data_IF_424062044942
#
_entry.id   IF_424062044942
#
_cell.length_a   1.000
_cell.length_b   1.000
_cell.length_c   1.000
_cell.angle_alpha   90.00
_cell.angle_beta   90.00
_cell.angle_gamma   90.00
#
_symmetry.space_group_name_H-M   'P 1'
#
loop_
_entity.id
_entity.type
_entity.pdbx_description
1 polymer ?
#
# COMPACT_ATOMS: atom_id res chain seq x y z
N UNK A 1 34.25 -4.33 -4.20
CA UNK A 1 32.72 -3.99 -4.18
C UNK A 1 32.60 -2.45 -4.78
N UNK A 2 31.96 -2.07 -5.51
CA UNK A 2 31.39 -0.56 -6.09
C UNK A 2 30.28 -0.01 -4.90
N UNK A 3 30.59 0.55 -3.97
CA UNK A 3 29.95 1.65 -3.54
C UNK A 3 28.25 1.81 -4.56
N UNK A 4 27.56 1.14 -3.66
CA UNK A 4 26.00 1.50 -4.12
C UNK A 4 25.77 2.75 -3.81
N UNK A 5 25.87 4.03 -4.73
CA UNK A 5 25.74 5.61 -4.45
C UNK A 5 24.32 5.49 -4.04
N UNK A 6 24.11 6.30 -2.79
CA UNK A 6 22.67 6.33 -2.39
C UNK A 6 21.93 7.35 -3.56
N UNK A 7 20.48 6.80 -3.51
CA UNK A 7 19.81 7.68 -4.27
C UNK A 7 19.19 9.30 -4.21
N UNK A 8 19.87 10.16 -5.12
CA UNK A 8 18.62 11.49 -4.16
C UNK A 8 17.01 11.17 -4.55
N UNK A 9 16.59 11.97 -3.09
CA UNK A 9 14.82 12.16 -3.31
C UNK A 9 14.31 13.49 -3.04
N UNK A 10 13.58 13.20 -3.42
CA UNK A 10 12.46 14.07 -3.62
C UNK A 10 11.24 13.83 -3.56
N UNK A 11 10.05 14.36 -2.77
CA UNK A 11 8.40 14.50 -2.81
C UNK A 11 8.27 15.08 -4.14
N UNK A 12 7.35 14.59 -4.46
CA UNK A 12 6.33 15.39 -6.00
C UNK A 12 4.48 14.44 -5.82
N UNK A 13 4.04 15.25 -6.56
CA UNK A 13 2.20 14.71 -6.86
C UNK A 13 2.22 14.20 -8.13
N UNK A 14 1.62 12.90 -8.21
CA UNK A 14 0.23 12.09 -8.97
C UNK A 14 -0.84 12.72 -9.16
N UNK A 15 -1.44 12.88 -10.49
CA UNK A 15 -3.00 12.75 -10.43
C UNK A 15 -3.49 11.24 -10.37
N UNK A 16 -4.58 11.03 -9.37
CA UNK A 16 -5.21 9.63 -9.42
C UNK A 16 -6.36 9.84 -10.49
N UNK A 17 -6.99 9.05 -10.95
CA UNK A 17 -7.97 8.87 -12.34
C UNK A 17 -9.35 10.35 -11.72
N UNK A 18 -9.38 10.59 -10.78
CA UNK A 18 -10.23 11.71 -9.99
C UNK A 18 -9.83 13.07 -10.36
N UNK A 19 -8.35 13.08 -11.12
CA UNK A 19 -7.79 13.93 -10.62
C UNK A 19 -7.41 15.09 -9.27
N UNK A 20 -7.62 14.17 -8.55
CA UNK A 20 -6.93 14.77 -7.00
C UNK A 20 -5.36 14.22 -6.77
N UNK A 21 -4.29 15.17 -6.30
CA UNK A 21 -3.00 15.04 -6.04
C UNK A 21 -3.27 14.04 -4.99
N UNK A 22 -1.88 13.16 -5.32
CA UNK A 22 -1.47 11.74 -4.33
C UNK A 22 0.26 11.96 -4.32
N UNK A 23 0.48 12.01 -3.35
CA UNK A 23 1.76 11.95 -2.41
C UNK A 23 2.95 10.71 -3.54
N UNK A 24 3.34 11.62 -3.86
CA UNK A 24 5.06 10.33 -4.75
C UNK A 24 6.40 10.45 -4.12
N UNK A 25 7.33 9.70 -3.97
CA UNK A 25 8.93 10.23 -4.12
C UNK A 25 9.36 9.58 -5.06
N UNK A 26 10.08 10.60 -5.21
CA UNK A 26 11.37 10.21 -6.59
C UNK A 26 12.77 9.65 -5.85
N UNK A 27 13.18 9.18 -6.40
CA UNK A 27 14.45 8.59 -6.09
C UNK A 27 15.12 8.09 -7.39
N UNK A 28 16.52 9.28 -7.34
CA UNK A 28 17.03 8.98 -8.73
C UNK A 28 18.24 8.28 -8.57
N UNK A 29 18.49 7.22 -8.83
CA UNK A 29 19.78 6.32 -9.22
C UNK A 29 20.66 7.24 -10.39
N UNK A 30 21.93 6.62 -10.04
CA UNK A 30 22.73 6.39 -11.52
C UNK A 30 21.77 6.41 -12.87
N UNK A 31 21.38 5.28 -13.22
CA UNK A 31 21.17 4.52 -13.86
C UNK A 31 19.40 4.48 -14.01
N UNK A 32 18.63 4.66 -12.86
CA UNK A 32 17.45 4.23 -12.90
C UNK A 32 16.60 5.40 -12.09
N UNK A 33 15.28 5.83 -12.44
CA UNK A 33 14.10 6.54 -11.36
C UNK A 33 13.47 5.88 -10.72
N UNK A 34 13.60 5.66 -9.92
CA UNK A 34 11.94 5.17 -9.27
C UNK A 34 10.58 6.13 -8.77
N UNK A 35 9.81 5.87 -8.56
CA UNK A 35 8.71 6.08 -7.83
C UNK A 35 8.48 5.77 -6.88
N UNK A 36 7.93 5.57 -5.75
CA UNK A 36 7.59 5.28 -4.44
C UNK A 36 5.75 5.96 -4.32
N UNK A 37 5.27 5.13 -4.19
CA UNK A 37 3.62 5.48 -3.37
C UNK A 37 4.02 5.49 -2.19
N UNK A 38 3.10 6.08 -1.15
CA UNK A 38 2.05 5.53 0.02
C UNK A 38 1.27 4.23 -0.39
N UNK A 39 1.54 3.29 0.28
CA UNK A 39 0.84 1.99 0.24
C UNK A 39 0.88 1.22 1.07
N UNK A 40 -0.52 0.65 2.29
CA UNK A 40 -0.68 0.83 3.32
C UNK A 40 -0.15 -0.70 2.94
N UNK A 41 0.29 -1.27 4.37
CA UNK A 41 1.02 -2.75 4.26
C UNK A 41 0.48 -3.27 5.29
N UNK A 42 0.16 -4.55 5.72
CA UNK A 42 0.60 -5.23 6.90
C UNK A 42 1.33 -5.26 7.53
N UNK A 43 1.57 -4.99 8.71
CA UNK A 43 3.11 -4.76 9.81
C UNK A 43 2.90 -6.74 10.02
N UNK A 44 4.32 -7.10 9.56
CA UNK A 44 4.41 -8.59 10.02
C UNK A 44 4.28 -8.34 11.39
N UNK A 45 3.16 -9.25 11.60
CA UNK A 45 3.13 -10.13 13.14
C UNK A 45 4.04 -10.98 14.11
N UNK A 46 4.48 -10.84 14.86
CA UNK A 46 4.93 -11.86 15.68
C UNK A 46 4.58 -13.36 15.47
N UNK A 47 5.12 -14.45 16.04
CA UNK A 47 4.29 -16.01 15.37
C UNK A 47 3.40 -15.64 16.65
N UNK A 48 3.37 -15.06 18.13
CA UNK A 48 2.22 -15.47 18.68
C UNK A 48 1.00 -14.34 18.69
N UNK A 49 1.02 -13.35 18.35
CA UNK A 49 0.13 -12.67 17.39
C UNK A 49 -1.04 -13.19 16.68
N UNK A 50 -0.12 -13.75 15.71
CA UNK A 50 -0.45 -14.53 14.40
C UNK A 50 -1.14 -15.77 14.62
N UNK A 51 -0.78 -16.66 15.90
CA UNK A 51 -1.44 -17.41 16.78
C UNK A 51 -2.47 -17.43 17.15
N UNK A 52 -2.52 -16.06 17.97
CA UNK A 52 -3.65 -15.45 18.62
C UNK A 52 -5.13 -15.14 17.44
N UNK A 53 -4.72 -14.25 16.67
CA UNK A 53 -5.49 -14.15 15.27
C UNK A 53 -6.45 -14.95 14.74
N UNK A 54 -5.62 -16.41 14.27
CA UNK A 54 -6.04 -17.21 13.71
C UNK A 54 -7.04 -18.01 14.32
N UNK A 55 -6.48 -17.93 15.83
CA UNK A 55 -7.67 -19.00 17.19
C UNK A 55 -8.91 -18.60 16.79
N UNK A 56 -9.72 -19.67 17.03
CA UNK A 56 -11.27 -19.21 17.55
C UNK A 56 -11.33 -19.31 18.72
N UNK A 57 -11.62 -18.28 19.43
CA UNK A 57 -11.99 -17.63 20.34
C UNK A 57 -13.97 -17.54 21.31
N UNK A 58 -14.07 -18.48 22.12
CA UNK A 58 -15.00 -18.81 23.07
C UNK A 58 -15.34 -17.28 23.98
N UNK A 59 -16.09 -16.84 23.64
CA UNK A 59 -16.59 -14.63 24.30
C UNK A 59 -17.95 -15.06 25.07
N UNK A 60 -18.11 -14.76 26.56
CA UNK A 60 -18.93 -14.95 27.01
C UNK A 60 -19.44 -13.36 26.90
N UNK A 61 -20.26 -12.85 26.48
CA UNK A 61 -20.54 -11.21 26.68
C UNK A 61 -21.76 -10.72 27.72
N UNK A 62 -21.30 -10.42 29.14
CA UNK A 62 -22.78 -10.03 29.99
C UNK A 62 -23.24 -8.49 29.85
N UNK A 63 -24.27 -8.31 30.06
CA UNK A 63 -24.87 -7.10 29.84
C UNK A 63 -25.80 -6.91 31.26
N UNK A 64 -26.09 -5.89 31.17
CA UNK A 64 -26.96 -4.97 32.40
C UNK A 64 -28.48 -5.80 31.74
N UNK A 65 -29.90 -5.84 32.46
CA UNK A 65 -31.18 -6.32 32.28
C UNK A 65 -31.51 -4.78 31.47
N UNK A 66 -31.80 -5.32 30.37
CA UNK A 66 -32.56 -4.32 29.33
C UNK A 66 -31.42 -3.53 28.54
N UNK A 67 -30.38 -3.39 28.66
CA UNK A 67 -29.27 -2.93 27.66
C UNK A 67 -28.66 -3.90 26.66
N UNK A 68 -28.24 -2.84 25.82
CA UNK A 68 -27.41 -3.78 24.53
C UNK A 68 -26.03 -4.30 25.59
N UNK A 69 -26.33 -5.46 24.08
CA UNK A 69 -24.35 -5.93 24.25
C UNK A 69 -23.15 -5.12 23.61
N UNK A 70 -23.50 -3.79 23.22
CA UNK A 70 -22.44 -2.91 22.73
C UNK A 70 -21.72 -2.87 21.49
N UNK A 71 -22.22 -3.63 20.77
CA UNK A 71 -21.24 -4.46 19.17
C UNK A 71 -22.04 -3.92 18.48
N UNK A 72 -21.71 -3.09 17.35
CA UNK A 72 -21.97 -3.24 15.69
C UNK A 72 -21.29 -4.30 14.50
N UNK A 73 -22.32 -4.60 14.05
CA UNK A 73 -22.27 -5.67 13.08
C UNK A 73 -22.20 -5.38 11.84
N UNK A 74 -21.45 -6.27 11.22
CA UNK A 74 -21.77 -5.85 9.34
C UNK A 74 -21.23 -6.70 8.91
N UNK A 75 -21.33 -6.89 7.19
CA UNK A 75 -21.05 -8.03 6.20
C UNK A 75 -22.20 -8.77 6.63
N UNK A 76 -22.13 -10.13 6.13
CA UNK A 76 -23.54 -10.95 5.71
C UNK A 76 -23.17 -11.91 4.59
N UNK A 77 -23.88 -13.28 4.09
CA UNK A 77 -23.78 -13.89 3.23
C UNK A 77 -24.31 -13.04 1.77
N UNK A 78 -25.22 -12.76 1.87
CA UNK A 78 -26.30 -11.52 1.16
C UNK A 78 -24.42 -10.72 0.52
N UNK A 79 -23.67 -10.38 1.38
CA UNK A 79 -22.19 -9.59 1.06
C UNK A 79 -21.10 -10.52 0.74
N UNK A 80 -21.30 -11.92 0.35
CA UNK A 80 -20.23 -12.63 0.62
C UNK A 80 -19.23 -12.44 1.43
N UNK A 81 -19.59 -12.11 2.71
CA UNK A 81 -18.39 -11.70 3.54
C UNK A 81 -19.20 -12.26 5.11
N UNK A 82 -18.41 -12.64 6.18
CA UNK A 82 -18.46 -12.62 7.37
C UNK A 82 -19.40 -12.15 7.91
N UNK A 83 -20.32 -12.62 8.92
CA UNK A 83 -21.03 -11.39 9.72
C UNK A 83 -19.44 -11.00 10.98
N UNK A 84 -19.20 -9.27 10.71
CA UNK A 84 -17.86 -9.00 11.30
C UNK A 84 -18.12 -8.00 12.22
N UNK A 85 -17.73 -8.26 13.53
CA UNK A 85 -17.28 -6.86 14.41
C UNK A 85 -17.03 -5.72 13.95
N UNK A 86 -17.82 -4.71 13.61
CA UNK A 86 -17.25 -3.45 12.96
C UNK A 86 -16.98 -1.83 13.81
N UNK A 87 -17.58 -2.47 14.99
CA UNK A 87 -17.22 -1.19 16.18
C UNK A 87 -17.68 -1.97 17.36
N UNK A 88 -17.13 -1.94 18.52
CA UNK A 88 -17.32 -2.21 19.98
C UNK A 88 -17.47 -0.87 20.40
N UNK A 89 -18.60 -0.66 21.49
CA UNK A 89 -19.18 0.97 22.13
C UNK A 89 -18.55 0.82 23.21
N UNK A 90 -17.93 2.14 23.33
CA UNK A 90 -17.65 2.64 24.76
C UNK A 90 -18.17 2.23 26.03
N UNK A 91 -17.81 1.99 27.26
CA UNK A 91 -18.01 1.57 28.33
C UNK A 91 -19.36 0.74 28.54
N UNK A 92 -19.66 0.00 26.99
CA UNK A 92 -20.75 -0.91 27.18
C UNK A 92 -19.63 -2.32 27.81
N UNK A 93 -21.55 -3.54 27.49
CA UNK A 93 -21.17 -4.96 27.65
C UNK A 93 -19.46 -5.68 27.05
N UNK A 94 -19.82 -5.38 25.92
CA UNK A 94 -18.36 -5.78 24.76
C UNK A 94 -17.75 -5.21 25.03
N UNK A 95 -17.37 -4.01 25.26
CA UNK A 95 -16.12 -3.45 25.83
C UNK A 95 -15.59 -3.81 26.98
N UNK A 96 -15.99 -3.89 28.08
CA UNK A 96 -15.89 -4.55 29.44
C UNK A 96 -15.48 -5.94 29.54
N UNK A 97 -15.95 -6.81 28.33
CA UNK A 97 -15.88 -8.22 28.25
C UNK A 97 -13.86 -8.56 27.96
N UNK A 98 -13.40 -7.59 27.52
CA UNK A 98 -12.20 -7.06 26.77
C UNK A 98 -11.61 -8.27 25.96
N UNK A 99 -12.70 -8.80 25.28
CA UNK A 99 -11.86 -10.37 24.30
C UNK A 99 -12.37 -10.25 23.25
N UNK A 100 -12.77 -9.28 22.55
CA UNK A 100 -13.17 -8.98 21.34
C UNK A 100 -12.64 -7.87 20.70
N UNK A 101 -12.40 -8.31 19.50
CA UNK A 101 -11.86 -7.55 18.74
C UNK A 101 -12.51 -6.77 17.25
N UNK A 102 -12.51 -5.54 17.35
CA UNK A 102 -12.91 -4.85 15.43
C UNK A 102 -12.21 -5.67 14.99
N UNK A 103 -13.34 -6.39 13.59
CA UNK A 103 -12.87 -7.17 12.72
C UNK A 103 -12.82 -8.67 12.94
N UNK A 104 -13.23 -9.56 14.54
CA UNK A 104 -13.64 -10.52 14.73
C UNK A 104 -14.86 -10.99 13.97
N UNK A 105 -14.84 -11.80 13.20
CA UNK A 105 -15.88 -12.52 12.22
C UNK A 105 -16.79 -13.44 13.25
N UNK A 106 -18.02 -13.10 13.64
CA UNK A 106 -18.53 -13.92 14.27
C UNK A 106 -19.01 -15.56 13.82
N UNK A 107 -18.82 -16.74 13.86
CA UNK A 107 -18.75 -17.71 13.72
C UNK A 107 -20.28 -18.39 14.40
N UNK A 108 -20.59 -18.24 15.15
CA UNK A 108 -21.09 -18.72 16.15
C UNK A 108 -22.06 -17.80 17.42
N UNK A 109 -23.61 -17.97 17.74
CA UNK A 109 -23.84 -17.33 18.35
C UNK A 109 -25.11 -18.28 19.72
N UNK A 110 -24.49 -18.11 20.67
CA UNK A 110 -24.95 -19.44 21.55
C UNK A 110 -24.68 -20.37 20.99
N UNK A 111 -24.01 -21.32 20.47
CA UNK A 111 -23.35 -22.44 20.03
C UNK A 111 -23.74 -22.88 18.27
N UNK A 112 -25.14 -21.72 18.01
CA UNK A 112 -25.33 -21.87 16.58
C UNK A 112 -24.09 -21.31 15.42
N UNK A 113 -24.15 -22.47 14.95
CA UNK A 113 -23.37 -21.81 13.41
C UNK A 113 -23.89 -20.72 12.72
N UNK A 114 -23.18 -19.49 12.27
CA UNK A 114 -23.29 -18.43 11.46
C UNK A 114 -23.18 -17.88 10.55
N UNK A 115 -21.82 -18.69 10.13
CA UNK A 115 -21.23 -18.47 8.96
C UNK A 115 -21.81 -18.14 7.32
N UNK A 116 -22.93 -19.36 7.55
CA UNK A 116 -23.59 -18.34 6.35
C UNK A 116 -24.99 -17.85 6.58
N UNK A 117 -25.25 -16.95 7.83
CA UNK A 117 -26.64 -16.59 7.87
C UNK A 117 -26.12 -15.01 6.90
N UNK A 118 -27.11 -14.09 6.85
CA UNK A 118 -27.04 -12.88 6.95
C UNK A 118 -26.98 -11.78 7.65
N UNK A 119 -26.87 -11.09 7.19
CA UNK A 119 -26.68 -9.66 8.37
C UNK A 119 -27.77 -9.97 9.69
N UNK A 120 -29.11 -9.67 8.91
CA UNK A 120 -30.51 -9.18 9.74
C UNK A 120 -30.19 -10.94 10.59
N UNK A 121 -30.35 -12.40 9.42
CA UNK A 121 -30.27 -13.19 10.58
C UNK A 121 -29.40 -13.38 12.02
N UNK A 122 -28.44 -12.55 11.90
CA UNK A 122 -27.25 -12.66 13.13
C UNK A 122 -27.56 -11.81 13.67
N UNK A 123 -28.23 -10.15 13.40
CA UNK A 123 -28.91 -9.02 14.16
C UNK A 123 -29.85 -9.89 14.79
N UNK A 124 -30.80 -10.06 14.47
CA UNK A 124 -32.09 -10.71 15.25
C UNK A 124 -31.22 -12.11 16.66
N UNK A 125 -30.71 -13.14 16.17
CA UNK A 125 -30.33 -14.07 16.96
C UNK A 125 -29.88 -12.64 18.36
N UNK A 126 -28.76 -12.09 17.81
CA UNK A 126 -28.33 -10.84 19.51
C UNK A 126 -28.89 -10.30 19.72
N UNK A 127 -30.61 -9.90 19.13
CA UNK A 127 -31.38 -9.13 20.41
C UNK A 127 -32.59 -9.97 20.40
N UNK A 128 -32.20 -11.15 20.04
CA UNK A 128 -33.45 -12.21 20.64
C UNK A 128 -33.22 -12.89 21.96
N UNK A 129 -31.34 -12.72 22.20
CA UNK A 129 -31.61 -13.21 23.05
C UNK A 129 -31.84 -12.92 24.66
N UNK A 130 -32.58 -13.65 25.30
CA UNK A 130 -33.54 -13.30 26.66
C UNK A 130 -32.76 -13.45 27.70
N UNK A 131 -31.79 -14.00 27.89
CA UNK A 131 -31.11 -14.00 29.22
C UNK A 131 -29.51 -12.67 28.76
N UNK A 132 -29.54 -12.42 29.81
CA UNK A 132 -28.46 -11.33 30.19
C UNK A 132 -26.67 -11.45 29.20
N UNK A 133 -26.50 -12.54 29.29
CA UNK A 133 -25.44 -13.20 28.49
C UNK A 133 -25.62 -14.04 27.48
N UNK A 134 -24.60 -13.36 26.33
CA UNK A 134 -24.57 -14.12 24.99
C UNK A 134 -23.12 -14.67 24.78
N UNK A 135 -22.95 -15.98 24.40
CA UNK A 135 -21.65 -16.85 23.70
C UNK A 135 -21.70 -16.45 22.08
N UNK A 136 -20.20 -16.13 22.40
CA UNK A 136 -20.12 -15.92 20.83
C UNK A 136 -18.41 -16.57 20.60
N UNK A 137 -18.69 -17.71 19.44
CA UNK A 137 -17.74 -18.25 18.98
C UNK A 137 -16.85 -17.14 17.90
N UNK A 138 -15.71 -16.15 18.26
CA UNK A 138 -15.27 -15.52 17.09
C UNK A 138 -13.58 -15.72 16.74
N UNK A 139 -13.16 -15.70 15.36
CA UNK A 139 -12.16 -15.27 15.06
C UNK A 139 -11.58 -14.30 14.29
N UNK A 140 -10.33 -13.70 14.56
CA UNK A 140 -10.21 -12.34 13.55
C UNK A 140 -10.29 -12.71 12.11
N UNK A 141 -10.61 -12.02 11.18
CA UNK A 141 -10.97 -12.08 10.16
C UNK A 141 -10.04 -11.02 9.21
N UNK A 142 -8.62 -11.58 8.72
CA UNK A 142 -7.33 -10.99 8.34
C UNK A 142 -7.73 -9.47 7.43
N UNK A 143 -8.90 -10.29 6.63
CA UNK A 143 -9.32 -9.13 5.29
C UNK A 143 -9.99 -7.98 5.68
N UNK A 144 -10.71 -8.61 7.20
CA UNK A 144 -11.57 -7.38 7.84
C UNK A 144 -10.40 -6.05 7.66
N UNK A 145 -9.29 -5.68 8.21
CA UNK A 145 -7.70 -4.69 8.30
C UNK A 145 -8.65 -3.38 7.23
N UNK A 146 -8.80 -4.38 6.09
CA UNK A 146 -8.83 -3.18 4.95
C UNK A 146 -10.42 -2.46 4.42
N UNK A 147 -11.36 -3.49 4.60
CA UNK A 147 -12.97 -3.47 4.87
C UNK A 147 -12.96 -2.46 5.73
N UNK A 148 -12.73 -2.03 7.17
CA UNK A 148 -13.21 -1.41 8.11
C UNK A 148 -12.08 -0.36 8.35
N UNK A 149 -11.26 -0.23 7.59
CA UNK A 149 -10.27 0.68 7.44
C UNK A 149 -10.63 2.13 6.45
N UNK A 150 -11.12 1.09 4.90
CA UNK A 150 -12.03 2.19 3.68
C UNK A 150 -13.18 2.97 4.09
N UNK A 151 -14.03 2.81 5.07
CA UNK A 151 -15.11 3.11 5.86
C UNK A 151 -14.62 4.82 6.36
N UNK A 152 -13.53 4.81 7.15
CA UNK A 152 -13.18 6.32 7.50
C UNK A 152 -12.86 7.28 6.61
N UNK A 153 -12.36 7.21 5.47
CA UNK A 153 -12.08 8.46 4.97
C UNK A 153 -13.22 9.60 4.48
N UNK A 154 -14.44 8.94 4.14
CA UNK A 154 -15.27 9.99 4.18
C UNK A 154 -16.18 10.91 5.19
N UNK A 155 -15.95 10.73 6.93
CA UNK A 155 -17.00 11.22 7.91
C UNK A 155 -16.61 11.23 9.05
N UNK A 156 -15.22 11.42 9.36
CA UNK A 156 -14.94 12.18 10.97
C UNK A 156 -13.42 12.39 10.44
N UNK A 157 -13.29 13.78 11.16
CA UNK A 157 -11.86 14.19 11.31
C UNK A 157 -10.74 13.70 12.16
N UNK A 158 -9.78 14.59 12.71
CA UNK A 158 -8.49 13.50 13.37
C UNK A 158 -8.72 13.01 14.88
N UNK A 159 -9.83 12.24 15.38
CA UNK A 159 -10.17 11.86 16.35
C UNK A 159 -10.08 9.99 16.37
N UNK A 160 -9.71 9.48 15.79
CA UNK A 160 -8.84 8.06 16.60
C UNK A 160 -7.65 8.60 17.18
N UNK A 161 -8.40 8.82 18.28
CA UNK A 161 -7.26 8.67 19.63
C UNK A 161 -6.58 6.70 19.21
N UNK A 162 -5.07 7.00 19.72
CA UNK A 162 -4.41 5.95 19.80
C UNK A 162 -5.37 5.10 20.91
N UNK A 163 -5.76 3.63 20.19
CA UNK A 163 -5.92 2.92 21.48
C UNK A 163 -5.47 1.97 21.45
N UNK A 164 -4.28 3.04 23.20
CA UNK A 164 -3.69 2.32 23.86
C UNK A 164 -4.75 1.93 24.88
N UNK A 165 -4.28 0.87 25.04
CA UNK A 165 -5.24 -0.51 25.60
C UNK A 165 -6.82 -1.44 25.42
N UNK A 166 -6.01 -2.43 24.67
CA UNK A 166 -6.60 -4.01 25.58
C UNK A 166 -5.71 -5.05 25.48
N UNK A 167 -4.98 -5.71 26.04
CA UNK A 167 -3.74 -6.73 25.82
C UNK A 167 -3.98 -8.04 25.10
N UNK A 168 -5.11 -7.76 24.27
CA UNK A 168 -5.49 -8.57 23.74
C UNK A 168 -4.54 -8.76 22.25
N UNK A 169 -3.28 -9.41 21.69
CA UNK A 169 -2.40 -9.32 20.87
C UNK A 169 -2.46 -8.08 19.60
N UNK A 170 -1.35 -7.33 19.23
CA UNK A 170 -1.45 -6.34 18.64
C UNK A 170 -1.97 -6.68 16.92
N UNK A 171 -3.17 -5.81 16.85
CA UNK A 171 -4.04 -6.11 15.55
C UNK A 171 -3.22 -5.60 14.32
N UNK A 172 -3.29 -6.26 13.20
CA UNK A 172 -2.05 -6.19 12.22
C UNK A 172 -2.64 -4.63 12.05
N UNK A 173 -1.31 -3.79 12.45
CA UNK A 173 -1.30 -2.46 12.13
C UNK A 173 -1.13 -2.30 10.42
N UNK A 174 -1.97 -2.01 9.90
CA UNK A 174 -1.91 -0.98 8.51
C UNK A 174 -0.44 0.13 8.95
N UNK A 175 0.35 0.01 7.91
CA UNK A 175 1.14 1.15 8.28
C UNK A 175 1.43 1.64 6.44
N UNK A 176 1.52 2.86 6.70
CA UNK A 176 1.75 3.81 5.38
C UNK A 176 3.03 3.86 5.13
N UNK A 177 3.62 2.78 3.71
CA UNK A 177 5.38 2.56 3.81
C UNK A 177 4.98 3.02 2.25
N UNK A 178 6.52 3.48 1.65
CA UNK A 178 6.80 3.72 0.75
C UNK A 178 7.60 2.80 0.05
N UNK A 179 6.42 2.53 -1.62
CA UNK A 179 6.57 1.54 -1.98
C UNK A 179 6.99 1.63 -3.22
N UNK A 180 8.17 0.98 -4.15
CA UNK A 180 8.24 1.11 -5.55
C UNK A 180 6.73 1.35 -6.50
N UNK A 181 6.50 1.73 -6.61
CA UNK A 181 5.21 1.57 -8.19
C UNK A 181 6.07 1.36 -9.01
N UNK A 182 6.83 2.40 -9.33
CA UNK A 182 7.13 2.16 -11.24
C UNK A 182 9.15 2.18 -11.00
N UNK A 183 9.89 1.71 -11.87
CA UNK A 183 11.22 1.65 -11.98
C UNK A 183 11.35 1.91 -13.23
N UNK A 184 11.58 3.41 -13.86
CA UNK A 184 12.61 3.97 -15.09
C UNK A 184 13.67 3.95 -15.35
N UNK A 185 13.85 2.71 -16.50
CA UNK A 185 15.67 2.62 -16.71
C UNK A 185 16.12 4.25 -17.04
N UNK A 186 17.01 5.04 -17.01
CA UNK A 186 17.12 6.01 -17.77
C UNK A 186 18.26 5.88 -19.01
N UNK A 187 18.73 5.29 -19.41
CA UNK A 187 19.30 4.80 -20.56
C UNK A 187 17.93 4.91 -21.73
N UNK A 188 18.56 5.80 -22.20
CA UNK A 188 17.72 6.12 -23.55
C UNK A 188 16.02 6.76 -23.16
N UNK A 189 15.91 6.98 -21.85
CA UNK A 189 14.41 7.51 -21.14
C UNK A 189 14.27 9.03 -22.23
N UNK A 190 12.97 9.47 -21.86
CA UNK A 190 12.79 10.61 -22.62
C UNK A 190 12.42 11.32 -21.41
N UNK A 191 12.86 12.47 -21.00
CA UNK A 191 12.63 14.09 -20.08
C UNK A 191 11.52 14.64 -21.32
N UNK A 192 10.45 15.20 -20.45
CA UNK A 192 9.46 15.59 -21.14
C UNK A 192 8.57 17.08 -20.35
N UNK A 193 8.57 18.61 -21.06
CA UNK A 193 7.60 19.02 -20.17
C UNK A 193 6.94 20.08 -21.78
N UNK A 194 6.63 18.52 -22.31
CA UNK A 194 5.43 19.31 -23.47
C UNK A 194 4.37 18.72 -23.02
N UNK A 195 3.03 19.37 -23.15
CA UNK A 195 1.76 19.26 -23.90
C UNK A 195 1.95 18.26 -24.42
N UNK A 196 1.66 16.90 -24.79
CA UNK A 196 1.17 16.29 -26.42
C UNK A 196 0.83 17.20 -26.61
N UNK A 197 0.90 16.67 -27.78
CA UNK A 197 0.25 17.43 -29.16
C UNK A 197 0.48 18.77 -29.12
N UNK A 198 1.17 19.64 -28.67
CA UNK A 198 0.84 20.98 -28.57
C UNK A 198 2.35 21.38 -28.40
N UNK A 199 2.94 22.42 -28.51
CA UNK A 199 4.40 23.45 -28.63
C UNK A 199 4.32 23.43 -27.12
N UNK A 200 3.47 23.44 -26.25
CA UNK A 200 3.30 23.84 -25.05
C UNK A 200 3.70 23.51 -24.08
N UNK A 201 4.63 24.55 -22.85
CA UNK A 201 5.30 23.76 -21.80
C UNK A 201 4.54 23.79 -20.76
N UNK A 202 4.28 22.90 -19.73
CA UNK A 202 3.90 22.78 -18.03
C UNK A 202 5.07 23.69 -17.57
N UNK A 203 4.45 24.23 -16.68
CA UNK A 203 4.76 25.06 -15.71
C UNK A 203 5.64 24.63 -14.54
N UNK A 204 4.74 23.89 -13.75
CA UNK A 204 5.17 23.34 -12.36
C UNK A 204 5.37 21.12 -12.44
N UNK A 205 5.11 20.71 -13.77
CA UNK A 205 5.03 19.47 -14.24
C UNK A 205 6.08 19.01 -15.20
N UNK A 206 6.86 17.60 -14.97
CA UNK A 206 7.40 16.87 -16.27
C UNK A 206 7.10 15.78 -16.07
N UNK A 207 7.45 15.05 -17.10
CA UNK A 207 7.04 13.63 -17.50
C UNK A 207 8.36 12.56 -17.71
N UNK A 208 8.83 11.52 -17.71
CA UNK A 208 9.78 10.67 -17.99
C UNK A 208 8.85 9.61 -18.70
N UNK A 209 9.67 8.75 -19.86
CA UNK A 209 9.50 7.43 -20.52
C UNK A 209 10.78 7.17 -20.78
N UNK A 210 10.99 5.82 -20.28
CA UNK A 210 11.92 4.48 -20.22
C UNK A 210 11.69 4.07 -21.71
N UNK A 211 12.87 3.76 -22.35
CA UNK A 211 12.91 2.88 -23.25
C UNK A 211 12.26 1.60 -23.31
N UNK A 212 11.95 1.10 -22.68
CA UNK A 212 10.49 -0.13 -22.14
C UNK A 212 9.29 0.03 -21.94
N UNK A 213 8.87 1.67 -22.73
CA UNK A 213 7.52 2.32 -22.24
C UNK A 213 7.22 2.16 -21.00
N UNK A 214 8.17 2.19 -20.41
CA UNK A 214 7.79 2.49 -18.85
C UNK A 214 7.20 4.21 -18.68
N UNK A 215 6.04 4.64 -17.86
CA UNK A 215 6.06 6.42 -18.15
C UNK A 215 5.29 6.63 -16.62
N UNK A 216 6.26 7.82 -16.36
CA UNK A 216 5.55 7.90 -15.30
C UNK A 216 4.24 8.83 -14.53
N UNK A 217 4.00 9.99 -15.85
CA UNK A 217 2.89 10.86 -16.41
C UNK A 217 3.45 11.65 -15.47
N UNK A 218 2.64 12.98 -15.75
CA UNK A 218 3.23 14.49 -15.59
C UNK A 218 3.50 14.23 -13.76
N UNK A 219 4.25 14.35 -13.53
CA UNK A 219 5.00 14.88 -11.96
C UNK A 219 5.42 16.44 -11.57
N UNK A 220 3.86 16.38 -10.47
CA UNK A 220 3.85 18.12 -10.50
C UNK A 220 4.93 18.63 -9.11
N UNK A 221 5.32 19.45 -8.55
CA UNK A 221 5.81 20.42 -7.65
C UNK A 221 5.53 21.33 -7.24
N UNK A 222 5.25 21.65 -6.15
CA UNK A 222 4.69 22.91 -5.48
C UNK A 222 5.58 24.44 -6.36
N UNK A 223 6.91 23.88 -5.89
CA UNK A 223 7.69 24.84 -6.79
C UNK A 223 8.83 24.78 -7.82
N UNK A 224 8.62 25.76 -9.06
CA UNK A 224 8.82 25.76 -10.01
C UNK A 224 10.55 25.32 -10.36
N UNK A 225 11.24 26.00 -9.34
CA UNK A 225 12.85 25.77 -9.20
C UNK A 225 13.11 25.03 -9.00
N UNK A 226 12.78 23.94 -8.56
CA UNK A 226 12.63 22.47 -7.60
C UNK A 226 12.42 22.02 -8.76
N UNK A 227 11.14 21.29 -9.55
CA UNK A 227 11.25 21.13 -10.76
C UNK A 227 11.85 21.13 -11.63
N UNK A 228 12.34 22.52 -11.98
CA UNK A 228 13.41 22.48 -12.81
C UNK A 228 14.74 21.78 -12.63
N UNK A 229 14.98 21.84 -11.49
CA UNK A 229 16.25 21.58 -10.89
C UNK A 229 16.60 19.73 -11.32
N UNK A 230 15.22 19.34 -10.91
CA UNK A 230 14.94 17.94 -11.04
C UNK A 230 14.99 17.16 -12.27
N UNK A 231 14.68 17.93 -13.45
CA UNK A 231 14.38 17.96 -14.69
C UNK A 231 15.20 17.79 -15.42
N UNK A 232 16.39 18.80 -15.34
CA UNK A 232 17.74 18.91 -15.27
C UNK A 232 18.62 17.87 -15.13
N UNK A 233 18.51 17.67 -13.76
CA UNK A 233 19.22 16.62 -13.49
C UNK A 233 19.28 15.20 -14.35
N UNK A 234 18.14 14.96 -13.89
CA UNK A 234 17.06 13.41 -15.03
C UNK A 234 18.38 13.51 -16.25
N UNK A 235 17.68 14.47 -16.78
CA UNK A 235 17.82 14.83 -18.39
C UNK A 235 19.56 14.53 -18.81
N UNK A 236 20.61 15.32 -17.49
CA UNK A 236 21.55 14.85 -17.56
C UNK A 236 22.13 13.79 -17.36
N UNK A 237 21.54 13.20 -16.48
CA UNK A 237 21.76 11.47 -15.98
C UNK A 237 21.48 10.15 -17.57
N UNK A 238 20.03 10.67 -18.09
CA UNK A 238 20.21 10.01 -19.44
C UNK A 238 21.24 10.17 -20.46
N UNK A 239 21.37 11.96 -20.83
CA UNK A 239 22.33 11.94 -21.57
C UNK A 239 23.78 11.09 -21.09
N UNK A 240 24.12 11.33 -20.15
CA UNK A 240 25.23 10.76 -19.52
C UNK A 240 25.61 9.41 -19.63
N UNK A 241 24.56 8.66 -19.24
CA UNK A 241 24.81 7.30 -19.86
C UNK A 241 24.32 6.89 -21.36
N UNK A 242 23.83 7.60 -22.03
CA UNK A 242 23.89 7.60 -23.48
C UNK A 242 24.99 7.44 -24.14
N UNK A 243 25.57 8.71 -23.81
CA UNK A 243 27.39 8.76 -24.20
C UNK A 243 28.22 7.88 -23.69
N UNK A 244 28.11 7.18 -22.31
CA UNK A 244 29.33 6.15 -21.89
C UNK A 244 28.66 5.01 -22.73
N UNK A 245 27.64 4.53 -23.22
CA UNK A 245 27.39 3.58 -23.99
C UNK A 245 27.52 3.50 -25.04
N UNK A 246 27.44 4.53 -26.04
CA UNK A 246 28.17 4.80 -27.43
C UNK A 246 29.20 4.84 -27.00
N UNK A 247 30.02 5.18 -26.28
CA UNK A 247 31.42 5.30 -25.84
C UNK A 247 32.13 3.86 -25.75
N UNK A 248 31.26 2.82 -25.01
CA UNK A 248 31.40 1.23 -24.83
C UNK A 248 31.23 0.60 -26.09
N UNK A 249 30.25 0.97 -27.23
CA UNK A 249 30.25 0.42 -28.12
C UNK A 249 30.94 0.72 -29.24
N UNK A 250 31.53 1.70 -29.54
CA UNK A 250 32.37 2.10 -30.44
C UNK A 250 34.26 1.65 -29.88
N UNK A 251 34.57 1.40 -28.06
CA UNK A 251 35.91 0.66 -28.30
C UNK A 251 35.80 -0.54 -28.07
N UNK A 252 34.43 -1.44 -28.11
CA UNK A 252 34.07 -2.76 -28.36
C UNK A 252 34.44 -3.32 -29.80
N UNK A 253 33.83 -1.69 -30.40
CA UNK A 253 33.70 -2.39 -31.92
C UNK A 253 35.29 -2.56 -32.41
N UNK A 254 36.22 -1.25 -32.33
CA UNK A 254 37.38 -1.52 -32.20
C UNK A 254 38.42 -2.27 -32.03
N UNK A 255 38.53 -3.18 -30.47
CA UNK A 255 38.96 -3.98 -29.93
C UNK A 255 38.76 -5.33 -30.95
N UNK A 256 37.32 -5.42 -31.26
CA UNK A 256 37.10 -6.95 -32.07
C UNK A 256 37.63 -6.90 -33.73
N UNK A 257 37.68 -5.51 -34.03
CA UNK A 257 38.48 -5.36 -35.74
C UNK A 257 39.96 -5.48 -35.04
N UNK A 258 40.28 -5.10 -34.36
CA UNK A 258 42.13 -5.62 -33.95
C UNK A 258 42.03 -6.77 -33.56
N UNK A 259 41.05 -7.41 -32.90
CA UNK A 259 41.45 -9.16 -33.05
C UNK A 259 41.40 -9.91 -34.30
N UNK A 260 40.53 -9.85 -34.90
CA UNK A 260 40.41 -10.12 -36.52
C UNK A 260 41.43 -9.88 -37.00
N UNK A 261 41.92 -8.88 -36.94
CA UNK A 261 43.38 -8.19 -38.17
C UNK A 261 44.17 -9.42 -37.67
N UNK A 262 44.38 -9.28 -36.03
CA UNK A 262 45.01 -10.09 -35.36
C UNK A 262 45.10 -11.61 -35.64
N UNK A 263 44.13 -11.87 -35.90
CA UNK A 263 43.63 -13.64 -36.58
C UNK A 263 44.14 -13.87 -37.30
N UNK A 264 43.96 -12.97 -38.92
CA UNK A 264 44.30 -12.51 -40.40
C UNK A 264 45.87 -12.97 -40.50
N UNK A 265 46.51 -12.35 -39.36
CA UNK A 265 48.01 -11.98 -39.86
C UNK A 265 48.19 -13.17 -39.06
N UNK A 266 48.02 -14.33 -38.11
CA UNK A 266 48.16 -15.30 -37.81
C UNK A 266 47.94 -16.84 -38.35
N UNK A 267 46.98 -16.43 -39.10
CA UNK A 267 46.82 -18.00 -40.06
C UNK A 267 47.11 -17.34 -41.46
N UNK A 268 48.44 -16.69 -41.54
CA UNK A 268 48.77 -16.65 -42.99
C UNK A 268 50.39 -16.53 -43.12
N UNK A 269 50.39 -17.81 -42.28
CA UNK A 269 52.11 -18.87 -42.70
C UNK A 269 51.74 -20.13 -42.37
#
# INVERSE_FOLDING_TARGET
MAATEEPEIIESLLKDAENKPVPIRLMLYPDALLIQKQEWISVQLDEEDEVFLNMVREVEIKREPGAGFGLCVKGGAEHRLPVLISRIIKNEAAERCGQLLVGDAILRVNGVNVESCTHDEVVSMLKEVKEDSVSLSVRHFRPASYFLNKGNETRDGPHFAKQESSQLASLPRLEKEWMTALTIPLLYARVSRYIYGTDKLREDSFDIVGVDGSKSGPMYFTEKTTMLTWYHKISAKTQSLLSQMVKLITLTTFLSFFSIFKLIAKTSF
#
